data_IF_019963991295
#
_entry.id   IF_019963991295
#
_cell.length_a   1.000
_cell.length_b   1.000
_cell.length_c   1.000
_cell.angle_alpha   90.00
_cell.angle_beta   90.00
_cell.angle_gamma   90.00
#
_symmetry.space_group_name_H-M   'P 1'
#
loop_
_entity.id
_entity.type
_entity.pdbx_description
1 polymer ?
#
# COMPACT_ATOMS: atom_id res chain seq x y z
N UNK A 1 19.96 -37.67 37.79
CA UNK A 1 19.98 -36.21 36.94
C UNK A 1 19.42 -35.55 37.19
N UNK A 2 18.27 -34.99 37.42
CA UNK A 2 17.15 -34.05 37.43
C UNK A 2 17.32 -33.34 36.68
N UNK A 3 16.51 -33.93 35.04
CA UNK A 3 16.64 -32.88 34.11
C UNK A 3 14.82 -31.38 34.77
N UNK A 4 15.92 -30.22 34.91
CA UNK A 4 14.89 -28.51 34.99
C UNK A 4 14.52 -28.88 33.88
N UNK A 5 13.08 -28.91 33.78
CA UNK A 5 12.19 -28.07 32.44
C UNK A 5 11.88 -26.70 33.17
N UNK A 6 13.01 -26.24 32.50
CA UNK A 6 12.32 -24.51 32.97
C UNK A 6 11.19 -24.12 32.27
N UNK A 7 10.49 -24.57 32.61
CA UNK A 7 8.72 -24.09 31.67
C UNK A 7 9.30 -22.75 31.68
N UNK A 8 9.73 -22.33 30.58
CA UNK A 8 9.06 -21.07 29.49
C UNK A 8 7.27 -21.01 29.91
N UNK A 9 7.42 -19.83 31.00
CA UNK A 9 6.42 -18.69 31.35
C UNK A 9 6.78 -18.32 29.83
N UNK A 10 5.41 -19.03 28.75
CA UNK A 10 4.89 -17.75 27.25
C UNK A 10 4.41 -16.90 28.48
N UNK A 11 4.59 -15.51 28.92
CA UNK A 11 3.52 -15.18 29.69
C UNK A 11 3.06 -14.61 28.31
N UNK A 12 1.74 -14.40 28.02
CA UNK A 12 0.63 -14.25 27.24
C UNK A 12 0.40 -12.62 27.64
N UNK A 13 1.64 -11.43 27.27
CA UNK A 13 1.01 -10.50 27.18
C UNK A 13 0.46 -10.51 26.09
N UNK A 14 -1.01 -9.85 26.11
CA UNK A 14 -1.91 -9.58 25.39
C UNK A 14 -1.12 -8.47 25.44
N UNK A 15 -0.61 -8.54 23.79
CA UNK A 15 -0.26 -7.21 23.22
C UNK A 15 -1.24 -6.94 22.34
N UNK A 16 -2.38 -5.92 22.88
CA UNK A 16 -3.31 -5.48 22.11
C UNK A 16 -2.87 -5.11 20.63
N UNK A 17 -3.49 -5.53 19.90
CA UNK A 17 -3.47 -5.63 18.37
C UNK A 17 -2.83 -4.49 17.72
N UNK A 18 -3.05 -3.23 18.18
CA UNK A 18 -2.70 -2.04 17.90
C UNK A 18 -1.23 -1.90 18.50
N UNK A 19 -0.36 -2.58 19.21
CA UNK A 19 0.43 -2.51 20.20
C UNK A 19 1.49 -3.16 18.92
N UNK A 20 1.06 -3.65 18.22
CA UNK A 20 2.03 -4.76 17.03
C UNK A 20 1.73 -3.71 16.24
N UNK A 21 0.88 -3.12 16.15
CA UNK A 21 0.59 -2.60 14.64
C UNK A 21 1.79 -1.09 14.36
N UNK A 22 1.90 -0.82 15.95
CA UNK A 22 2.86 0.30 15.67
C UNK A 22 4.11 0.34 16.20
N UNK A 23 4.55 -0.46 15.42
CA UNK A 23 6.53 -0.68 15.61
C UNK A 23 7.09 0.33 14.40
N UNK A 24 6.83 1.40 14.22
CA UNK A 24 7.33 2.58 13.32
C UNK A 24 8.54 2.59 13.85
N UNK A 25 9.41 2.28 14.57
CA UNK A 25 10.63 2.43 15.02
C UNK A 25 11.42 1.36 14.20
N UNK A 26 10.57 -0.09 14.20
CA UNK A 26 11.27 -1.41 13.55
C UNK A 26 11.34 -1.16 12.08
N UNK A 27 9.69 -0.45 11.58
CA UNK A 27 9.70 0.47 10.43
C UNK A 27 10.88 0.89 9.77
N UNK A 28 11.39 1.88 10.72
CA UNK A 28 12.65 2.58 10.07
C UNK A 28 13.63 2.03 10.17
N UNK A 29 13.78 1.09 11.14
CA UNK A 29 15.13 0.23 11.38
C UNK A 29 15.12 -0.21 9.63
N UNK A 30 13.94 -1.30 9.31
CA UNK A 30 13.92 -2.40 8.52
C UNK A 30 14.56 -1.54 7.16
N UNK A 31 13.34 -0.40 6.64
CA UNK A 31 13.80 0.87 5.57
C UNK A 31 15.36 1.31 5.52
N UNK A 32 15.92 1.90 7.07
CA UNK A 32 17.46 2.17 6.71
C UNK A 32 17.95 0.86 5.96
N UNK A 33 17.55 -0.34 6.68
CA UNK A 33 18.65 -1.45 6.49
C UNK A 33 18.47 -1.80 4.78
N UNK A 34 17.29 -1.52 4.24
CA UNK A 34 17.14 -1.72 2.77
C UNK A 34 17.48 -0.51 1.78
N UNK A 35 17.31 0.47 2.49
CA UNK A 35 18.30 1.85 1.40
C UNK A 35 19.75 1.47 1.44
N UNK A 36 20.40 1.06 2.79
CA UNK A 36 21.78 1.18 3.14
C UNK A 36 22.42 -0.07 1.95
N UNK A 37 21.17 -1.04 1.39
CA UNK A 37 21.88 -2.30 0.51
C UNK A 37 21.90 -3.20 1.42
N UNK A 38 21.37 -3.57 2.81
CA UNK A 38 21.61 -4.62 3.90
C UNK A 38 20.96 -6.03 2.69
N UNK A 39 21.12 -6.73 2.67
CA UNK A 39 20.29 -8.12 1.80
C UNK A 39 19.03 -8.45 2.71
N UNK A 40 18.20 -8.12 3.45
CA UNK A 40 17.26 -8.43 4.47
C UNK A 40 16.56 -9.79 3.86
N UNK A 41 16.64 -9.44 2.70
CA UNK A 41 15.28 -10.64 1.91
C UNK A 41 15.83 -12.06 1.96
N UNK A 42 17.50 -12.18 2.14
CA UNK A 42 17.69 -13.46 2.21
C UNK A 42 17.92 -14.04 3.36
N UNK A 43 17.53 -13.08 4.74
CA UNK A 43 17.75 -13.94 5.74
C UNK A 43 16.60 -14.75 6.06
N UNK A 44 16.69 -15.44 6.88
CA UNK A 44 15.95 -16.36 7.16
C UNK A 44 14.58 -16.13 8.45
N UNK A 45 13.55 -16.42 8.66
CA UNK A 45 12.76 -15.75 9.44
C UNK A 45 13.18 -15.77 10.96
N UNK A 46 14.36 -16.29 11.71
CA UNK A 46 14.82 -16.41 12.91
C UNK A 46 15.84 -15.33 13.06
N UNK A 47 16.49 -15.14 11.82
CA UNK A 47 17.33 -13.85 11.94
C UNK A 47 17.06 -12.67 11.53
N UNK A 48 15.48 -12.61 10.78
CA UNK A 48 15.02 -11.58 10.80
C UNK A 48 14.32 -10.69 11.88
N UNK A 49 14.00 -12.14 12.99
CA UNK A 49 13.14 -11.71 14.19
C UNK A 49 14.46 -11.84 15.31
N UNK A 50 15.27 -12.23 15.18
CA UNK A 50 16.33 -11.68 15.66
C UNK A 50 16.86 -10.33 15.54
N UNK A 51 17.61 -9.73 14.46
CA UNK A 51 17.46 -8.49 14.80
C UNK A 51 16.69 -7.84 13.94
N UNK A 52 15.24 -8.05 14.78
CA UNK A 52 14.26 -6.95 14.60
C UNK A 52 13.68 -6.31 13.49
N UNK A 53 13.85 -7.30 12.33
CA UNK A 53 13.34 -6.65 10.87
C UNK A 53 11.76 -7.02 11.13
N UNK A 54 11.14 -6.49 9.94
CA UNK A 54 9.60 -6.94 10.01
C UNK A 54 9.68 -7.83 8.83
N UNK A 55 8.66 -8.43 8.24
CA UNK A 55 8.46 -9.45 7.43
C UNK A 55 8.00 -8.40 6.19
N UNK A 56 8.63 -9.15 4.45
CA UNK A 56 8.71 -8.31 3.62
C UNK A 56 7.07 -7.42 3.42
N UNK A 57 6.16 -8.75 3.40
CA UNK A 57 5.03 -8.16 3.41
C UNK A 57 4.28 -7.43 4.29
N UNK A 58 4.42 -7.85 5.92
CA UNK A 58 3.95 -6.47 6.61
C UNK A 58 4.55 -5.30 6.50
N UNK A 59 6.18 -5.15 5.88
CA UNK A 59 6.19 -4.01 6.12
C UNK A 59 6.25 -3.06 4.56
N UNK A 60 5.91 -3.47 3.82
CA UNK A 60 4.95 -3.10 2.48
C UNK A 60 3.78 -2.58 2.90
N UNK A 61 2.86 -3.40 3.73
CA UNK A 61 1.77 -2.85 4.53
C UNK A 61 1.55 -2.14 5.19
N UNK A 62 2.85 -2.08 6.13
CA UNK A 62 3.10 -0.77 7.23
C UNK A 62 3.64 0.38 6.45
N UNK A 63 4.27 0.80 5.46
CA UNK A 63 4.45 1.57 4.55
C UNK A 63 3.40 2.15 4.07
N UNK A 64 2.22 1.21 3.24
CA UNK A 64 1.03 2.04 2.46
C UNK A 64 0.34 2.65 4.01
N UNK A 65 0.23 1.93 5.15
CA UNK A 65 -0.31 2.23 6.05
C UNK A 65 0.52 4.19 6.60
N UNK A 66 1.45 4.05 6.96
CA UNK A 66 2.23 5.08 7.08
C UNK A 66 2.08 6.36 6.06
N UNK A 67 2.00 5.89 4.58
CA UNK A 67 1.84 6.58 3.36
C UNK A 67 0.33 7.66 3.78
N UNK A 68 -0.60 6.66 4.31
CA UNK A 68 -2.40 7.04 3.74
C UNK A 68 -2.32 8.13 5.17
N UNK A 69 -1.28 8.10 6.42
CA UNK A 69 -1.39 8.69 7.64
C UNK A 69 -1.34 10.03 7.75
N UNK A 70 -0.78 10.88 6.96
CA UNK A 70 -0.97 12.69 6.78
C UNK A 70 -2.14 13.13 6.07
N UNK A 71 -2.82 12.32 4.79
CA UNK A 71 -3.92 12.06 4.46
C UNK A 71 -5.06 12.05 5.58
N UNK A 72 -4.96 10.96 6.37
CA UNK A 72 -6.56 10.59 7.27
C UNK A 72 -6.20 12.22 8.65
N UNK A 73 -4.91 12.38 8.79
CA UNK A 73 -5.25 13.55 9.61
C UNK A 73 -5.63 14.97 9.10
N UNK A 74 -4.83 15.18 7.85
CA UNK A 74 -5.12 16.46 7.30
C UNK A 74 -7.00 16.63 7.26
N UNK A 75 -7.13 15.30 6.08
CA UNK A 75 -8.37 15.96 6.36
C UNK A 75 -9.30 15.80 7.23
N UNK A 76 -9.20 15.41 7.62
CA UNK A 76 -10.11 14.81 9.25
C UNK A 76 -10.24 16.80 9.99
N UNK A 77 -8.35 17.17 9.94
CA UNK A 77 -8.62 18.85 10.22
C UNK A 77 -9.28 19.69 9.68
N UNK A 78 -9.78 19.42 8.31
CA UNK A 78 -9.81 20.39 7.12
C UNK A 78 -11.63 19.81 7.46
N UNK A 79 -12.13 18.54 7.07
CA UNK A 79 -13.52 18.32 8.05
C UNK A 79 -14.01 19.37 9.24
N UNK A 80 -13.08 19.23 10.10
CA UNK A 80 -13.59 20.08 11.69
C UNK A 80 -13.66 21.14 12.02
N UNK A 81 -12.57 21.69 10.81
CA UNK A 81 -12.21 23.38 10.45
C UNK A 81 -13.94 24.18 9.95
N UNK A 82 -14.01 23.27 8.73
CA UNK A 82 -15.08 23.53 7.89
C UNK A 82 -16.28 22.84 8.04
N UNK A 83 -17.01 22.36 8.60
CA UNK A 83 -17.78 21.60 9.18
C UNK A 83 -19.15 22.00 8.81
N UNK A 84 -19.42 22.08 7.59
CA UNK A 84 -20.72 22.02 6.57
C UNK A 84 -21.61 21.21 7.26
N UNK A 85 -22.85 21.52 7.95
CA UNK A 85 -23.96 21.40 8.41
C UNK A 85 -24.70 20.36 7.98
N UNK A 86 -24.98 19.52 8.74
CA UNK A 86 -26.12 18.27 8.37
C UNK A 86 -26.81 18.25 6.95
N UNK A 87 -26.32 16.93 6.62
CA UNK A 87 -26.95 16.17 5.07
C UNK A 87 -28.45 16.56 5.82
N UNK A 88 -29.22 16.64 4.69
CA UNK A 88 -31.07 16.56 4.62
C UNK A 88 -31.07 15.58 4.94
N UNK A 89 -32.39 14.96 5.78
CA UNK A 89 -33.06 13.71 5.72
C UNK A 89 -33.34 13.01 4.11
N UNK A 90 -32.11 11.78 4.24
CA UNK A 90 -32.22 11.08 3.37
C UNK A 90 -33.19 10.42 2.39
N UNK A 91 -33.50 10.22 1.21
CA UNK A 91 -34.83 9.63 0.24
C UNK A 91 -34.05 8.42 0.64
N UNK A 92 -34.57 6.95 -0.15
CA UNK A 92 -34.64 5.88 0.28
C UNK A 92 -33.01 5.32 -0.75
N UNK A 93 -33.18 5.70 -2.42
CA UNK A 93 -31.86 6.02 -2.92
C UNK A 93 -30.42 6.53 -2.25
N UNK A 94 -30.69 8.07 -1.68
CA UNK A 94 -29.38 8.21 -0.81
C UNK A 94 -29.18 7.16 0.31
N UNK A 95 -29.94 6.50 1.10
CA UNK A 95 -29.49 5.76 1.96
C UNK A 95 -28.70 4.66 1.23
N UNK A 96 -29.15 3.70 0.03
CA UNK A 96 -28.72 2.96 -0.64
C UNK A 96 -27.11 3.48 -1.02
N UNK A 97 -26.79 4.88 -1.68
CA UNK A 97 -25.84 5.31 -2.12
C UNK A 97 -24.72 5.46 -0.76
N UNK A 98 -24.86 5.73 0.62
CA UNK A 98 -24.38 5.94 1.71
C UNK A 98 -23.96 4.89 2.15
N UNK A 99 -24.77 3.58 2.01
CA UNK A 99 -24.46 2.47 3.02
C UNK A 99 -23.76 2.32 1.93
N UNK A 100 -23.76 2.10 0.60
CA UNK A 100 -22.89 1.63 -0.42
C UNK A 100 -21.43 2.35 -0.71
N UNK A 101 -21.39 3.41 -0.54
CA UNK A 101 -20.11 4.35 -0.40
C UNK A 101 -19.60 4.19 0.80
N UNK A 102 -19.90 3.84 2.23
CA UNK A 102 -19.49 2.98 3.47
C UNK A 102 -18.55 1.77 2.96
N UNK A 103 -19.54 0.75 2.61
CA UNK A 103 -19.17 -0.38 2.75
C UNK A 103 -17.93 -0.73 1.41
N UNK A 104 -17.80 0.04 0.13
CA UNK A 104 -17.11 0.17 -1.10
C UNK A 104 -15.59 0.89 0.10
N UNK A 105 -16.23 1.96 0.60
CA UNK A 105 -14.63 2.50 1.40
C UNK A 105 -14.06 1.61 2.08
N UNK A 106 -14.75 0.84 2.74
CA UNK A 106 -14.15 -0.49 3.84
C UNK A 106 -12.87 -1.25 3.14
N UNK A 107 -14.37 -1.97 2.11
CA UNK A 107 -13.86 -2.75 1.56
C UNK A 107 -12.23 -2.60 0.46
N UNK A 108 -11.99 -1.51 -0.05
CA UNK A 108 -11.37 -0.69 -0.81
C UNK A 108 -9.72 -0.60 0.04
N UNK A 109 -10.32 -0.76 1.21
CA UNK A 109 -8.59 -1.19 2.41
C UNK A 109 -8.38 -2.00 2.08
N UNK A 110 -8.70 -3.06 1.82
CA UNK A 110 -8.11 -4.57 1.91
C UNK A 110 -7.54 -4.85 0.46
N UNK A 111 -8.78 -3.93 -0.74
CA UNK A 111 -8.24 -4.42 -2.14
C UNK A 111 -6.59 -4.25 -2.40
N UNK A 112 -6.16 -2.93 -1.90
CA UNK A 112 -5.04 -2.51 -2.45
C UNK A 112 -3.75 -3.14 -1.97
N UNK A 113 -3.70 -4.31 -0.81
CA UNK A 113 -2.79 -5.05 -0.08
C UNK A 113 -2.96 -6.70 -1.01
N UNK A 114 -4.16 -7.02 -1.30
CA UNK A 114 -4.06 -7.44 -2.48
C UNK A 114 -3.34 -7.70 -3.67
N UNK A 115 -3.57 -6.51 -4.65
CA UNK A 115 -3.29 -6.08 -5.53
C UNK A 115 -1.83 -5.57 -5.40
N UNK A 116 -1.03 -5.48 -4.32
CA UNK A 116 0.15 -4.98 -3.90
C UNK A 116 1.00 -6.47 -4.33
N UNK A 117 0.63 -7.70 -3.60
CA UNK A 117 1.09 -9.25 -3.43
C UNK A 117 0.85 -9.56 -4.74
N UNK A 118 0.10 -9.95 -5.39
CA UNK A 118 -0.11 -9.93 -6.65
C UNK A 118 0.90 -9.54 -7.75
N UNK A 119 0.83 -8.37 -7.72
CA UNK A 119 1.71 -7.31 -8.34
C UNK A 119 3.16 -7.69 -8.70
N UNK A 120 3.75 -7.84 -6.78
CA UNK A 120 4.91 -7.54 -6.83
C UNK A 120 5.77 -9.49 -6.96
N UNK A 121 4.61 -10.34 -6.86
CA UNK A 121 4.81 -11.97 -7.42
C UNK A 121 4.61 -11.46 -9.12
N UNK A 122 3.99 -10.95 -9.57
CA UNK A 122 4.39 -10.97 -11.26
C UNK A 122 5.28 -9.73 -11.59
N UNK A 123 5.78 -8.52 -10.83
CA UNK A 123 6.80 -8.10 -10.96
C UNK A 123 8.55 -9.26 -10.81
N UNK A 124 8.03 -9.77 -9.85
CA UNK A 124 9.65 -10.74 -9.59
C UNK A 124 9.67 -11.18 -10.48
N UNK A 125 8.39 -12.13 -10.80
CA UNK A 125 8.90 -13.07 -11.91
C UNK A 125 8.77 -12.43 -13.30
N UNK A 126 8.36 -11.36 -13.41
CA UNK A 126 9.07 -10.48 -15.28
C UNK A 126 10.63 -10.05 -14.86
N UNK A 127 11.13 -9.98 -13.61
CA UNK A 127 12.37 -9.93 -13.10
C UNK A 127 13.58 -10.77 -13.44
N UNK A 128 13.30 -12.08 -13.81
CA UNK A 128 13.67 -13.35 -13.97
C UNK A 128 13.62 -13.41 -15.34
N UNK A 129 15.02 -14.11 -15.84
CA UNK A 129 15.28 -14.47 -17.02
C UNK A 129 14.64 -15.94 -17.13
N UNK A 130 14.29 -16.72 -18.49
CA UNK A 130 13.61 -18.24 -18.06
C UNK A 130 14.61 -19.33 -17.58
N UNK A 131 15.54 -19.28 -17.43
CA UNK A 131 16.54 -20.40 -17.37
C UNK A 131 16.51 -19.85 -15.58
N UNK A 132 16.63 -19.12 -15.00
CA UNK A 132 16.11 -18.50 -13.59
C UNK A 132 14.85 -19.17 -12.96
N UNK A 133 14.15 -19.75 -13.60
CA UNK A 133 12.43 -19.84 -13.23
C UNK A 133 12.60 -21.07 -12.19
N UNK A 134 13.04 -20.60 -11.23
CA UNK A 134 12.82 -21.29 -9.80
C UNK A 134 11.81 -20.81 -8.43
N UNK A 135 11.06 -21.75 -8.03
CA UNK A 135 10.45 -21.40 -6.85
C UNK A 135 10.89 -20.69 -6.05
N UNK A 136 12.56 -20.95 -5.62
CA UNK A 136 13.40 -20.07 -4.58
C UNK A 136 14.02 -19.21 -5.22
N UNK A 137 13.55 -18.78 -6.19
CA UNK A 137 14.20 -17.51 -6.75
C UNK A 137 13.43 -16.86 -6.79
N UNK A 138 12.22 -16.75 -7.16
CA UNK A 138 11.17 -16.37 -7.39
C UNK A 138 10.80 -15.56 -6.18
N UNK A 139 10.42 -16.73 -5.12
CA UNK A 139 10.05 -15.75 -3.44
C UNK A 139 11.23 -15.03 -3.18
N UNK A 140 12.19 -15.41 -3.08
CA UNK A 140 13.47 -14.40 -3.02
C UNK A 140 13.22 -13.05 -3.86
N UNK A 141 13.02 -12.66 -4.83
CA UNK A 141 13.18 -11.52 -5.81
C UNK A 141 11.35 -11.07 -5.36
N UNK A 142 10.20 -11.81 -4.92
CA UNK A 142 8.90 -11.26 -4.25
C UNK A 142 9.16 -10.46 -3.25
N UNK A 143 10.21 -11.29 -2.47
CA UNK A 143 10.52 -10.79 -0.92
C UNK A 143 11.38 -9.70 -1.05
N UNK A 144 12.27 -9.05 -1.86
CA UNK A 144 13.00 -8.07 -2.60
C UNK A 144 12.62 -6.97 -3.10
N UNK A 145 11.55 -7.41 -4.27
CA UNK A 145 10.39 -6.30 -4.43
C UNK A 145 9.83 -5.84 -3.15
N UNK A 146 8.91 -6.20 -2.41
CA UNK A 146 8.38 -6.17 -1.27
C UNK A 146 8.85 -4.73 -0.44
N UNK A 147 10.06 -5.41 -0.38
CA UNK A 147 11.20 -4.34 0.67
C UNK A 147 11.34 -2.95 -0.35
N UNK A 148 11.99 -3.45 -1.28
CA UNK A 148 12.64 -2.12 -1.77
C UNK A 148 11.33 -1.55 -2.44
N UNK A 149 10.14 -1.01 -2.71
CA UNK A 149 8.52 -1.15 -3.32
C UNK A 149 8.43 -0.37 -1.44
N UNK A 150 8.22 -1.07 -0.27
CA UNK A 150 7.99 -0.72 1.26
C UNK A 150 9.41 0.22 1.94
N UNK A 151 10.07 0.54 1.10
CA UNK A 151 11.61 1.66 1.23
C UNK A 151 11.49 2.65 0.58
N UNK A 152 11.18 2.41 -0.91
CA UNK A 152 11.66 4.15 -1.70
C UNK A 152 9.93 4.50 -1.66
N UNK A 153 9.09 3.26 -1.70
CA UNK A 153 7.61 4.45 -2.10
C UNK A 153 7.25 5.09 -1.12
N UNK A 154 7.49 5.12 -0.01
CA UNK A 154 6.64 5.67 1.67
C UNK A 154 5.98 7.57 1.10
N UNK A 155 7.52 8.54 0.76
CA UNK A 155 6.84 9.17 0.76
C UNK A 155 6.00 10.40 -0.98
N UNK A 156 6.26 9.45 -2.01
CA UNK A 156 5.63 8.85 -3.32
C UNK A 156 4.33 8.74 -2.84
N UNK A 157 4.15 7.10 -2.81
CA UNK A 157 2.80 7.00 -1.92
C UNK A 157 2.11 7.80 -1.34
N UNK A 158 2.66 8.41 -0.09
CA UNK A 158 2.10 9.71 0.80
C UNK A 158 1.75 11.07 -0.29
N UNK A 159 2.61 11.36 -0.85
CA UNK A 159 2.08 12.27 -1.97
C UNK A 159 0.55 12.14 -2.90
N UNK A 160 0.82 11.19 -3.51
CA UNK A 160 -0.44 10.84 -3.91
C UNK A 160 -1.44 10.75 -3.54
N UNK A 161 -1.98 9.82 -1.85
CA UNK A 161 -2.62 9.44 -1.71
C UNK A 161 -3.26 10.88 -0.61
N UNK A 162 -2.37 11.81 -0.31
CA UNK A 162 -2.79 13.13 0.09
C UNK A 162 -3.09 14.08 -0.86
N UNK A 163 -2.53 14.36 -2.10
CA UNK A 163 -3.28 15.13 -3.01
C UNK A 163 -4.19 14.56 -3.91
N UNK A 164 -4.48 13.02 -4.05
CA UNK A 164 -5.93 12.90 -4.23
C UNK A 164 -7.15 12.79 -3.29
N UNK A 165 -6.93 12.86 -2.41
CA UNK A 165 -7.83 13.53 -1.57
C UNK A 165 -8.18 14.56 -0.98
N UNK A 166 -7.28 15.28 -0.92
CA UNK A 166 -7.28 17.14 -1.47
C UNK A 166 -7.99 17.67 -2.37
N UNK A 167 -7.96 17.02 -3.65
CA UNK A 167 -8.70 17.61 -4.74
C UNK A 167 -9.99 16.83 -4.64
N UNK A 168 -10.21 15.83 -4.18
CA UNK A 168 -11.88 15.33 -3.89
C UNK A 168 -12.88 16.25 -2.66
N UNK A 169 -11.82 16.56 -1.76
CA UNK A 169 -12.16 17.61 -0.59
C UNK A 169 -12.54 18.76 -0.96
N UNK A 170 -11.40 19.90 -1.77
CA UNK A 170 -11.47 20.54 -2.37
C UNK A 170 -12.48 20.57 -3.51
N UNK A 171 -13.29 19.72 -3.96
CA UNK A 171 -14.39 19.66 -5.70
C UNK A 171 -15.54 19.58 -4.50
N UNK A 172 -15.75 18.84 -2.92
CA UNK A 172 -16.98 18.69 -2.55
C UNK A 172 -17.28 19.82 -1.56
N UNK A 173 -16.20 21.02 -1.47
CA UNK A 173 -16.77 21.93 -0.28
C UNK A 173 -17.19 23.02 -1.20
N UNK A 174 -17.25 22.97 -2.56
CA UNK A 174 -17.37 24.30 -3.45
C UNK A 174 -16.76 25.77 -3.18
N UNK A 175 -15.34 25.47 -2.35
CA UNK A 175 -14.50 26.30 -2.39
C UNK A 175 -13.60 26.82 -3.76
N UNK A 176 -13.51 26.14 -4.72
CA UNK A 176 -13.10 25.99 -6.61
C UNK A 176 -13.80 27.43 -7.05
N UNK A 177 -14.59 28.36 -6.42
CA UNK A 177 -15.40 29.91 -7.25
C UNK A 177 -14.57 30.39 -6.67
N UNK A 178 -13.63 30.16 -5.43
CA UNK A 178 -12.73 31.45 -5.06
C UNK A 178 -11.31 31.54 -4.72
N UNK A 179 -10.58 32.73 -4.90
CA UNK A 179 -9.09 32.65 -5.59
C UNK A 179 -8.54 31.69 -4.73
N UNK A 180 -8.81 31.57 -3.35
CA UNK A 180 -7.90 31.11 -2.59
C UNK A 180 -8.24 29.09 -2.41
N UNK A 181 -9.39 29.01 -3.36
CA UNK A 181 -9.73 27.24 -3.67
C UNK A 181 -9.16 27.14 -4.74
N UNK A 182 -8.71 27.94 -6.26
CA UNK A 182 -7.75 28.02 -6.90
C UNK A 182 -6.38 27.65 -6.47
N UNK A 183 -6.10 28.46 -5.93
CA UNK A 183 -4.79 28.50 -5.67
C UNK A 183 -4.18 26.77 -4.74
N UNK A 184 -5.16 26.75 -3.88
CA UNK A 184 -5.50 25.14 -3.59
C UNK A 184 -5.27 23.81 -4.35
N UNK A 185 -6.33 24.18 -5.31
CA UNK A 185 -6.18 22.99 -6.03
C UNK A 185 -5.25 22.99 -7.34
N UNK A 186 -4.47 24.19 -7.22
CA UNK A 186 -3.33 24.13 -8.23
C UNK A 186 -2.05 23.54 -7.64
N UNK A 187 -2.30 23.97 -6.15
CA UNK A 187 -1.19 22.93 -5.12
C UNK A 187 -1.47 21.29 -4.74
N UNK A 188 -2.39 20.76 -4.63
CA UNK A 188 -2.74 19.49 -4.52
C UNK A 188 -2.03 19.04 -5.96
N UNK A 189 -2.45 20.12 -7.10
CA UNK A 189 -2.37 19.10 -8.83
C UNK A 189 -0.81 18.89 -8.70
N UNK A 190 -0.03 20.20 -8.68
CA UNK A 190 1.27 19.76 -8.15
C UNK A 190 2.14 19.01 -7.13
N UNK A 191 1.19 18.56 -6.13
CA UNK A 191 2.12 17.41 -5.62
C UNK A 191 1.44 16.49 -5.67
N UNK A 192 0.13 15.99 -6.67
CA UNK A 192 -0.62 14.76 -7.50
C UNK A 192 1.30 14.72 -8.23
N UNK A 193 1.24 15.51 -8.97
CA UNK A 193 2.40 15.56 -10.32
C UNK A 193 4.00 15.10 -9.84
N UNK A 194 4.16 15.51 -8.82
CA UNK A 194 5.59 15.10 -7.79
C UNK A 194 5.29 13.85 -7.81
N UNK A 195 4.26 13.49 -7.02
CA UNK A 195 4.11 11.95 -6.31
C UNK A 195 3.95 11.07 -7.67
N UNK A 196 3.38 10.99 -8.71
CA UNK A 196 3.49 10.37 -9.73
C UNK A 196 4.94 10.39 -10.46
N UNK A 197 5.11 11.53 -11.13
CA UNK A 197 7.03 11.42 -11.22
C UNK A 197 8.15 10.55 -10.50
N UNK A 198 7.32 10.84 -9.59
CA UNK A 198 8.41 9.82 -8.53
C UNK A 198 8.04 8.70 -8.13
N UNK A 199 7.27 7.95 -8.36
CA UNK A 199 6.14 6.61 -8.35
C UNK A 199 6.71 6.26 -9.49
N UNK A 200 6.66 6.84 -10.95
CA UNK A 200 7.11 6.18 -12.16
C UNK A 200 8.72 6.11 -12.14
N UNK A 201 9.86 6.96 -11.56
CA UNK A 201 11.03 6.83 -11.18
C UNK A 201 11.46 5.76 -10.41
N UNK A 202 10.45 5.22 -9.44
CA UNK A 202 10.60 4.03 -8.57
C UNK A 202 10.72 3.21 -9.66
N UNK A 203 9.48 2.71 -10.19
CA UNK A 203 8.79 1.48 -10.66
C UNK A 203 9.66 1.43 -11.59
N UNK A 204 10.02 2.20 -12.41
CA UNK A 204 10.42 2.32 -13.86
C UNK A 204 11.75 1.96 -13.83
N UNK A 205 12.60 2.62 -12.88
CA UNK A 205 14.15 2.91 -12.84
C UNK A 205 14.66 2.15 -11.33
N UNK A 206 13.83 2.58 -10.21
CA UNK A 206 14.85 2.08 -9.06
C UNK A 206 14.44 1.06 -8.25
N UNK A 207 13.24 0.13 -8.61
CA UNK A 207 13.17 -0.87 -8.01
C UNK A 207 13.68 -1.72 -9.00
N UNK A 208 13.73 -2.04 -10.38
CA UNK A 208 14.06 -3.17 -11.46
C UNK A 208 15.45 -3.49 -11.02
N UNK A 209 16.07 -1.98 -11.12
CA UNK A 209 17.92 -1.77 -11.51
C UNK A 209 18.07 -2.79 -9.93
N UNK A 210 17.32 -2.95 -8.90
CA UNK A 210 17.92 -3.23 -7.75
C UNK A 210 17.73 -5.00 -7.62
N UNK A 211 15.95 -5.09 -8.33
CA UNK A 211 15.78 -6.47 -8.43
C UNK A 211 16.50 -7.33 -9.40
N UNK A 212 17.34 -6.24 -10.81
CA UNK A 212 18.57 -7.36 -11.84
C UNK A 212 19.80 -7.78 -10.84
N UNK A 213 20.18 -6.59 -10.19
CA UNK A 213 21.19 -7.02 -8.97
C UNK A 213 21.42 -7.95 -8.36
N UNK A 214 19.97 -8.00 -7.42
CA UNK A 214 19.62 -9.50 -6.49
C UNK A 214 19.99 -10.66 -7.44
N UNK A 215 19.52 -10.56 -8.79
CA UNK A 215 19.60 -11.83 -9.32
C UNK A 215 20.94 -12.12 -10.03
N UNK A 216 21.81 -11.23 -10.28
CA UNK A 216 22.90 -11.20 -10.51
C UNK A 216 23.30 -10.84 -11.67
N UNK A 217 21.76 -9.92 -12.54
CA UNK A 217 22.25 -9.37 -13.59
C UNK A 217 23.05 -8.45 -13.57
N UNK A 218 23.69 -7.63 -14.60
CA UNK A 218 24.16 -6.06 -14.97
C UNK A 218 23.26 -5.70 -16.07
N UNK A 219 23.47 -4.44 -15.91
CA UNK A 219 22.80 -3.24 -16.91
C UNK A 219 22.09 -3.85 -18.28
N UNK A 220 23.40 -4.66 -19.16
CA UNK A 220 23.15 -5.02 -20.31
C UNK A 220 22.76 -6.76 -20.39
N UNK A 221 22.82 -7.03 -19.81
CA UNK A 221 21.53 -8.53 -19.40
C UNK A 221 20.51 -8.81 -18.70
N UNK A 222 19.93 -7.51 -18.42
CA UNK A 222 18.41 -7.23 -17.36
C UNK A 222 17.40 -7.36 -18.51
N UNK A 223 16.43 -8.07 -17.99
CA UNK A 223 15.22 -8.55 -18.50
C UNK A 223 14.42 -7.47 -18.96
N UNK A 224 14.98 -6.20 -18.99
CA UNK A 224 14.06 -4.92 -18.89
C UNK A 224 12.72 -4.77 -19.93
N UNK A 225 12.90 -4.93 -21.10
CA UNK A 225 11.72 -5.22 -21.99
C UNK A 225 10.64 -6.45 -21.49
N UNK A 226 10.94 -7.38 -20.83
CA UNK A 226 10.05 -8.10 -20.49
C UNK A 226 9.45 -7.82 -19.26
N UNK A 227 10.06 -7.10 -18.06
CA UNK A 227 9.46 -6.18 -16.95
C UNK A 227 8.68 -5.14 -17.13
N UNK A 228 8.99 -4.53 -18.17
CA UNK A 228 8.30 -3.11 -18.93
C UNK A 228 6.99 -3.21 -19.10
N UNK A 229 7.17 -4.78 -20.11
CA UNK A 229 5.65 -5.14 -20.69
C UNK A 229 4.74 -5.57 -19.46
N UNK A 230 5.32 -6.21 -19.03
CA UNK A 230 4.47 -6.93 -17.25
C UNK A 230 4.33 -5.85 -16.71
N UNK A 231 4.49 -4.83 -16.61
CA UNK A 231 3.92 -3.90 -15.38
C UNK A 231 3.06 -2.76 -16.53
N UNK A 232 3.07 -2.88 -17.64
CA UNK A 232 2.47 -2.20 -18.60
C UNK A 232 1.00 -2.80 -18.53
N UNK A 233 0.61 -4.20 -18.67
CA UNK A 233 -0.66 -4.50 -19.23
C UNK A 233 -1.15 -5.56 -17.19
N UNK A 234 0.26 -5.76 -16.65
CA UNK A 234 -0.77 -6.28 -15.33
C UNK A 234 -1.42 -5.42 -14.21
N UNK A 235 -0.63 -4.14 -14.64
CA UNK A 235 -1.03 -3.28 -13.76
C UNK A 235 -2.41 -2.72 -13.78
N UNK A 236 -3.23 -2.16 -15.10
CA UNK A 236 -4.28 -2.26 -15.57
C UNK A 236 -5.21 -3.59 -15.16
N UNK A 237 -4.90 -4.33 -15.84
CA UNK A 237 -5.61 -5.23 -15.78
C UNK A 237 -6.06 -5.89 -14.55
N UNK A 238 -4.94 -5.69 -13.48
CA UNK A 238 -5.44 -6.22 -11.75
C UNK A 238 -6.01 -5.44 -11.63
N UNK A 239 -5.65 -4.32 -12.03
CA UNK A 239 -6.57 -3.00 -11.64
C UNK A 239 -7.79 -3.58 -11.63
N UNK A 240 -8.23 -3.20 -12.70
CA UNK A 240 -9.50 -3.55 -13.37
C UNK A 240 -10.36 -4.95 -12.81
N UNK A 241 -9.63 -5.89 -13.10
CA UNK A 241 -10.42 -7.17 -11.96
C UNK A 241 -10.33 -6.89 -10.83
N UNK A 242 -9.72 -6.16 -10.02
CA UNK A 242 -10.19 -5.97 -8.19
C UNK A 242 -10.65 -5.09 -8.76
N UNK A 243 -11.33 -3.89 -9.57
CA UNK A 243 -12.20 -3.20 -9.26
C UNK A 243 -13.69 -3.51 -9.45
N UNK A 244 -13.56 -4.40 -10.55
CA UNK A 244 -15.37 -5.30 -10.97
C UNK A 244 -15.12 -5.88 -9.82
N UNK A 245 -14.91 -7.14 -9.40
CA UNK A 245 -15.03 -7.77 -7.86
C UNK A 245 -15.64 -6.63 -6.35
N UNK A 246 -14.56 -5.94 -6.37
CA UNK A 246 -14.97 -5.01 -5.17
C UNK A 246 -16.58 -4.28 -5.66
N UNK A 247 -16.58 -3.64 -7.11
CA UNK A 247 -18.33 -3.05 -6.85
C UNK A 247 -19.03 -4.17 -6.53
N UNK A 248 -18.68 -5.27 -7.25
CA UNK A 248 -19.72 -6.86 -7.23
C UNK A 248 -20.14 -6.95 -5.65
N UNK A 249 -18.68 -6.93 -4.75
CA UNK A 249 -18.67 -7.53 -3.61
C UNK A 249 -19.99 -6.45 -2.71
N UNK A 250 -19.51 -4.64 -3.27
CA UNK A 250 -20.38 -3.92 -2.71
C UNK A 250 -21.22 -3.63 -2.57
N UNK A 251 -21.80 -3.84 -3.98
CA UNK A 251 -23.23 -4.07 -4.32
C UNK A 251 -24.35 -5.60 -3.58
N UNK A 252 -23.23 -6.29 -3.60
CA UNK A 252 -24.21 -7.93 -2.69
C UNK A 252 -24.46 -7.33 -1.36
N UNK A 253 -23.26 -6.46 -0.86
CA UNK A 253 -23.08 -6.84 0.68
C UNK A 253 -24.47 -5.45 1.18
N UNK A 254 -24.43 -4.23 0.21
CA UNK A 254 -25.25 -3.83 0.51
C UNK A 254 -26.70 -3.97 0.10
N UNK A 255 -27.10 -4.57 -0.71
CA UNK A 255 -28.50 -5.26 -0.78
C UNK A 255 -29.09 -6.27 0.16
N UNK A 256 -27.67 -7.37 1.11
CA UNK A 256 -27.80 -8.11 1.97
C UNK A 256 -28.29 -6.89 3.58
N UNK A 257 -27.59 -5.71 3.50
CA UNK A 257 -27.60 -5.13 5.01
C UNK A 257 -28.91 -4.38 4.53
N UNK A 258 -29.27 -4.01 3.54
CA UNK A 258 -30.99 -3.21 3.27
C UNK A 258 -32.14 -4.25 3.53
N UNK A 259 -31.49 -5.71 2.97
CA UNK A 259 -32.86 -6.65 3.46
C UNK A 259 -32.61 -6.91 5.03
N UNK A 260 -32.01 -6.82 5.74
CA UNK A 260 -32.04 -7.24 7.00
C UNK A 260 -32.57 -5.84 8.08
N UNK A 261 -32.65 -4.53 7.30
CA UNK A 261 -33.43 -3.59 7.72
C UNK A 261 -35.03 -3.29 7.51
N UNK A 262 -35.38 -4.20 6.97
CA UNK A 262 -36.78 -4.35 6.30
C UNK A 262 -37.80 -5.21 7.19
#
# INVERSE_FOLDING_TARGET
MNQNYKSNSLSNKETSPFKQFFEFQKFQKTRRAVLSGEPIYELSLEERQKQDYLDALYFNLQESFFAALPTVVIIKVLNWIFENSKSPVLGETQKFFEVFQGIRGGLTAFVAPIIFTFLASFLAKASLKKVDYTTEKINRTTKAYLYFDGACGLYFQSSLSLSSSLILWLANHSIVGNSIGIWSMNFAMILLLIGLLGQLKITWWSIPRRLFRVNGYTSSNAPWFKYSRTLLFSVPILSFICYVILAALSFTLTLLLLAIQQ
#
